data_IF_918473361672
#
_entry.id   IF_918473361672
#
_cell.length_a   1.000
_cell.length_b   1.000
_cell.length_c   1.000
_cell.angle_alpha   90.00
_cell.angle_beta   90.00
_cell.angle_gamma   90.00
#
_symmetry.space_group_name_H-M   'P 1'
#
loop_
_entity.id
_entity.type
_entity.pdbx_description
1 polymer ?
#
# COMPACT_ATOMS: atom_id res chain seq x y z
N UNK A 1 1.42 -4.51 30.43
CA UNK A 1 0.70 -5.93 30.56
C UNK A 1 0.28 -5.73 29.82
N UNK A 2 0.03 -7.07 28.54
CA UNK A 2 -0.73 -7.21 27.54
C UNK A 2 -2.30 -7.48 27.37
N UNK A 3 -3.51 -6.43 27.31
CA UNK A 3 -4.77 -7.63 27.96
C UNK A 3 -4.67 -8.77 27.16
N UNK A 4 -4.24 -8.92 26.09
CA UNK A 4 -4.48 -10.79 25.71
C UNK A 4 -3.80 -11.91 26.41
N UNK A 5 -2.54 -11.20 27.26
CA UNK A 5 -2.03 -11.95 28.44
C UNK A 5 -3.08 -12.45 29.52
N UNK A 6 -4.05 -11.24 30.20
CA UNK A 6 -4.72 -11.74 31.14
C UNK A 6 -5.98 -12.33 30.76
N UNK A 7 -6.50 -12.49 29.45
CA UNK A 7 -7.76 -13.26 29.11
C UNK A 7 -7.22 -14.80 28.84
N UNK A 8 -5.96 -14.55 28.02
CA UNK A 8 -5.58 -16.41 28.00
C UNK A 8 -5.38 -17.02 29.07
N UNK A 9 -4.76 -16.26 30.21
CA UNK A 9 -4.23 -16.98 31.59
C UNK A 9 -5.93 -16.63 32.25
N UNK A 10 -6.67 -16.28 32.33
CA UNK A 10 -8.56 -16.46 32.92
C UNK A 10 -9.05 -17.85 32.24
N UNK A 11 -9.09 -17.54 31.25
CA UNK A 11 -9.21 -19.38 29.77
C UNK A 11 -8.62 -20.56 30.56
N UNK A 12 -7.43 -20.42 30.84
CA UNK A 12 -6.05 -21.61 31.47
C UNK A 12 -6.77 -21.88 32.58
N UNK A 13 -7.20 -20.79 33.83
CA UNK A 13 -7.25 -21.01 34.69
C UNK A 13 -8.82 -21.80 34.81
N UNK A 14 -10.12 -20.88 34.10
CA UNK A 14 -10.90 -21.67 34.04
C UNK A 14 -11.16 -23.65 33.83
N UNK A 15 -10.27 -23.74 32.59
CA UNK A 15 -10.44 -24.58 32.18
C UNK A 15 -9.80 -25.69 33.19
N UNK A 16 -8.52 -25.50 34.05
CA UNK A 16 -7.97 -26.31 35.34
C UNK A 16 -9.84 -26.18 36.30
N UNK A 17 -10.32 -25.64 36.25
CA UNK A 17 -11.18 -25.40 37.33
C UNK A 17 -12.17 -26.35 37.22
N UNK A 18 -12.44 -26.98 35.84
CA UNK A 18 -13.21 -27.64 35.02
C UNK A 18 -12.65 -29.29 35.48
N UNK A 19 -11.35 -29.00 35.57
CA UNK A 19 -11.03 -30.14 35.23
C UNK A 19 -11.54 -31.36 36.53
N UNK A 20 -11.95 -30.99 37.72
CA UNK A 20 -12.17 -31.67 38.46
C UNK A 20 -13.78 -32.24 38.52
N UNK A 21 -14.75 -31.66 37.57
CA UNK A 21 -16.06 -31.85 37.84
C UNK A 21 -16.33 -32.89 36.10
N UNK A 22 -15.59 -33.23 35.65
CA UNK A 22 -15.90 -33.67 34.26
C UNK A 22 -15.42 -35.12 34.08
N UNK A 23 -16.17 -35.85 33.03
CA UNK A 23 -15.75 -37.86 32.55
C UNK A 23 -14.18 -37.46 31.88
N UNK A 24 -13.84 -38.72 32.01
CA UNK A 24 -12.23 -39.11 31.61
C UNK A 24 -12.71 -38.91 29.39
N UNK A 25 -13.11 -38.35 28.84
CA UNK A 25 -13.72 -38.79 27.34
C UNK A 25 -13.09 -36.97 27.45
N UNK A 26 -14.15 -36.28 28.32
CA UNK A 26 -14.20 -34.46 28.76
C UNK A 26 -12.84 -33.92 29.10
N UNK A 27 -11.98 -34.93 30.18
CA UNK A 27 -10.55 -34.73 30.73
C UNK A 27 -9.72 -34.12 29.40
N UNK A 28 -9.69 -35.52 28.71
CA UNK A 28 -9.03 -35.50 27.03
C UNK A 28 -9.03 -34.24 26.64
N UNK A 29 -10.54 -34.11 26.02
CA UNK A 29 -10.21 -33.11 25.10
C UNK A 29 -10.06 -31.83 25.66
N UNK A 30 -10.47 -31.61 26.95
CA UNK A 30 -9.98 -30.36 27.35
C UNK A 30 -8.36 -30.68 27.57
N UNK A 31 -7.56 -31.22 27.73
CA UNK A 31 -6.17 -31.43 27.95
C UNK A 31 -5.40 -31.03 26.44
N UNK A 32 -6.01 -31.82 25.30
CA UNK A 32 -6.14 -31.90 24.37
C UNK A 32 -5.91 -29.94 23.44
N UNK A 33 -7.43 -29.17 23.98
CA UNK A 33 -7.84 -27.92 23.64
C UNK A 33 -6.84 -26.73 24.63
N UNK A 34 -6.34 -27.49 25.56
CA UNK A 34 -5.15 -26.83 26.40
C UNK A 34 -4.39 -26.27 25.87
N UNK A 35 -3.63 -27.25 25.48
CA UNK A 35 -1.97 -27.82 24.45
C UNK A 35 -2.35 -26.84 23.48
N UNK A 36 -3.11 -27.00 22.41
CA UNK A 36 -3.56 -26.36 21.12
C UNK A 36 -3.92 -24.85 21.73
N UNK A 37 -4.30 -24.12 22.72
CA UNK A 37 -4.09 -22.53 23.19
C UNK A 37 -3.06 -22.10 23.49
N UNK A 38 -1.95 -23.10 24.45
CA UNK A 38 -1.09 -22.79 24.40
C UNK A 38 0.28 -22.61 23.48
N UNK A 39 0.08 -23.36 22.06
CA UNK A 39 1.17 -23.65 21.44
C UNK A 39 0.60 -22.15 20.38
N UNK A 40 -0.38 -22.03 20.04
CA UNK A 40 -0.93 -20.57 19.76
C UNK A 40 -0.71 -19.65 20.18
N UNK A 41 -0.87 -19.41 21.31
CA UNK A 41 -0.41 -18.27 22.11
C UNK A 41 1.32 -17.98 21.88
N UNK A 42 1.85 -19.38 22.51
CA UNK A 42 3.68 -19.26 22.38
C UNK A 42 3.85 -19.19 20.81
N UNK A 43 3.80 -18.98 19.92
CA UNK A 43 3.46 -19.19 18.65
C UNK A 43 3.37 -17.24 18.06
N UNK A 44 1.98 -17.06 18.24
CA UNK A 44 1.99 -15.68 18.14
C UNK A 44 3.01 -14.51 18.78
N UNK A 45 3.26 -14.98 20.16
CA UNK A 45 4.16 -14.24 21.03
C UNK A 45 5.66 -14.27 20.39
N UNK A 46 6.10 -15.24 19.53
CA UNK A 46 7.18 -15.36 18.77
C UNK A 46 7.59 -14.48 18.12
N UNK A 47 6.36 -14.68 16.77
CA UNK A 47 5.71 -13.65 16.02
C UNK A 47 5.81 -12.47 16.02
N UNK A 48 5.51 -12.15 17.35
CA UNK A 48 5.06 -10.39 17.89
C UNK A 48 6.53 -9.77 18.19
N UNK A 49 7.28 -10.71 18.73
CA UNK A 49 8.95 -10.33 19.28
C UNK A 49 9.61 -10.88 17.44
N UNK A 50 9.42 -11.42 17.05
CA UNK A 50 10.25 -11.45 15.66
C UNK A 50 9.69 -9.66 14.64
N UNK A 51 8.71 -9.84 14.60
CA UNK A 51 8.15 -8.30 13.69
C UNK A 51 8.67 -7.21 14.33
N UNK A 52 8.57 -7.32 16.11
CA UNK A 52 9.14 -5.92 16.57
C UNK A 52 10.86 -5.85 16.67
N UNK A 53 11.43 -7.05 16.39
CA UNK A 53 13.07 -6.99 16.06
C UNK A 53 13.27 -6.72 14.60
N UNK A 54 12.64 -7.24 13.95
CA UNK A 54 12.64 -6.72 12.34
C UNK A 54 12.51 -5.60 12.24
N UNK A 55 11.21 -4.78 12.88
CA UNK A 55 10.75 -3.52 12.94
C UNK A 55 12.28 -2.27 13.65
N UNK A 56 12.82 -2.93 14.57
CA UNK A 56 13.98 -2.43 15.10
C UNK A 56 15.63 -2.50 14.17
N UNK A 57 15.62 -3.50 13.55
CA UNK A 57 16.87 -3.65 12.35
C UNK A 57 16.24 -2.95 11.06
N UNK A 58 15.19 -2.64 11.11
CA UNK A 58 14.74 -1.94 10.08
C UNK A 58 14.97 -0.37 10.34
N UNK A 59 14.43 0.05 11.50
CA UNK A 59 14.66 1.33 11.94
C UNK A 59 16.74 2.02 11.92
N UNK A 60 16.94 1.05 12.61
CA UNK A 60 18.88 0.99 12.28
C UNK A 60 18.91 1.27 10.94
N UNK A 61 18.90 0.31 9.97
CA UNK A 61 19.00 0.50 8.62
C UNK A 61 18.54 1.76 8.15
N UNK A 62 17.31 2.52 8.84
CA UNK A 62 17.00 3.44 7.80
C UNK A 62 17.88 4.79 8.70
N UNK A 63 18.07 4.51 9.84
CA UNK A 63 18.76 5.96 10.71
C UNK A 63 20.10 5.71 9.43
N UNK A 64 20.73 4.52 9.35
CA UNK A 64 21.73 4.47 9.22
C UNK A 64 22.06 5.45 6.97
N UNK A 65 20.89 4.88 6.61
CA UNK A 65 20.87 5.56 5.34
C UNK A 65 19.85 6.80 5.22
N UNK A 66 19.97 7.70 6.12
CA UNK A 66 19.14 8.86 6.18
C UNK A 66 19.91 9.92 6.33
N UNK A 67 21.11 9.91 6.02
CA UNK A 67 22.35 10.88 6.24
C UNK A 67 23.10 10.79 5.07
N UNK A 68 22.62 12.40 4.37
CA UNK A 68 23.73 12.53 3.54
C UNK A 68 23.08 12.72 1.94
N UNK A 69 23.90 13.46 0.84
CA UNK A 69 23.59 13.06 -0.53
C UNK A 69 23.08 11.37 -0.78
N UNK A 70 21.79 11.24 -1.65
CA UNK A 70 21.41 10.02 -2.04
C UNK A 70 22.19 9.84 -3.34
N UNK A 71 22.77 8.62 -3.10
CA UNK A 71 23.91 7.68 -4.23
C UNK A 71 23.88 7.69 -5.40
N UNK A 72 22.68 7.60 -5.88
CA UNK A 72 22.06 7.80 -7.59
C UNK A 72 21.04 8.94 -6.93
N UNK A 73 20.58 9.52 -8.77
CA UNK A 73 19.80 10.32 -8.99
C UNK A 73 18.24 9.17 -8.95
N UNK A 74 17.26 9.31 -8.27
CA UNK A 74 15.56 8.69 -8.11
C UNK A 74 15.11 8.93 -9.44
N UNK A 75 15.52 9.57 -10.73
CA UNK A 75 14.58 9.30 -11.38
C UNK A 75 15.61 8.71 -12.53
N UNK A 76 16.75 7.78 -12.13
CA UNK A 76 16.92 6.70 -13.11
C UNK A 76 16.87 5.50 -12.23
N UNK A 77 16.59 5.75 -11.04
CA UNK A 77 15.87 4.46 -10.36
C UNK A 77 15.04 2.99 -11.07
N UNK A 78 14.96 1.92 -11.36
CA UNK A 78 14.42 1.22 -11.41
C UNK A 78 12.69 1.23 -11.12
N UNK A 79 11.46 0.90 -12.02
CA UNK A 79 10.40 1.28 -11.23
C UNK A 79 9.93 -0.61 -10.78
N UNK A 80 10.91 -1.49 -11.32
CA UNK A 80 10.42 -2.90 -11.00
C UNK A 80 11.47 -3.31 -9.25
N UNK A 81 11.49 -4.02 -9.15
CA UNK A 81 12.65 -4.25 -8.23
C UNK A 81 13.61 -5.23 -8.94
N UNK A 82 15.15 -5.06 -8.45
CA UNK A 82 16.15 -5.86 -8.99
C UNK A 82 16.54 -6.77 -7.98
N UNK A 83 17.44 -7.60 -8.54
CA UNK A 83 17.96 -8.89 -7.75
C UNK A 83 18.83 -8.08 -6.26
N UNK A 84 19.41 -7.45 -6.78
CA UNK A 84 19.58 -6.55 -5.13
C UNK A 84 18.81 -5.89 -4.17
N UNK A 85 17.60 -5.57 -4.67
CA UNK A 85 16.61 -5.68 -3.72
C UNK A 85 15.98 -6.41 -2.80
N UNK A 86 15.92 -7.51 -3.12
CA UNK A 86 16.02 -8.81 -2.69
C UNK A 86 16.74 -9.31 -1.71
N UNK A 87 17.92 -8.79 -1.26
CA UNK A 87 18.89 -9.12 -0.15
C UNK A 87 18.64 -8.41 0.68
N UNK A 88 18.16 -8.99 1.81
CA UNK A 88 17.35 -8.46 2.97
C UNK A 88 18.54 -7.88 4.34
N UNK A 89 20.35 -7.98 3.47
CA UNK A 89 21.21 -7.32 4.24
C UNK A 89 21.60 -6.05 3.57
N UNK A 90 21.11 -5.98 2.32
CA UNK A 90 21.41 -4.48 2.14
C UNK A 90 21.13 -3.49 2.52
N UNK A 91 21.63 -2.56 2.61
CA UNK A 91 21.11 -1.22 3.65
C UNK A 91 20.48 -0.10 2.60
N UNK A 92 19.05 0.07 2.98
CA UNK A 92 18.72 0.89 1.86
C UNK A 92 18.79 2.30 2.36
N UNK A 93 19.57 3.13 1.24
CA UNK A 93 19.40 4.79 1.48
C UNK A 93 17.64 4.81 1.55
N UNK A 94 17.28 5.89 2.27
CA UNK A 94 15.84 5.93 2.54
C UNK A 94 15.88 7.46 3.23
N UNK A 95 15.06 8.34 3.60
CA UNK A 95 15.23 9.71 4.06
C UNK A 95 13.37 9.93 4.76
N UNK A 96 13.06 10.38 5.47
CA UNK A 96 11.95 10.82 6.23
C UNK A 96 11.79 11.52 5.83
N UNK A 97 9.68 11.25 5.30
CA UNK A 97 8.98 12.43 5.22
C UNK A 97 9.21 12.79 6.65
N UNK A 98 9.31 14.42 5.45
CA UNK A 98 8.87 15.56 6.63
C UNK A 98 7.44 15.76 7.13
N UNK A 99 7.20 15.87 8.87
CA UNK A 99 5.76 15.46 9.05
C UNK A 99 5.36 16.47 10.29
N UNK A 100 6.88 17.14 10.48
CA UNK A 100 6.79 18.15 11.85
C UNK A 100 6.38 19.55 10.82
N UNK A 101 6.23 19.70 9.91
CA UNK A 101 5.56 21.31 9.29
C UNK A 101 6.87 21.74 8.85
N UNK A 102 8.07 20.95 8.88
CA UNK A 102 9.60 21.34 8.64
C UNK A 102 9.66 21.45 6.63
N UNK A 103 9.73 22.20 6.13
CA UNK A 103 10.15 22.31 4.91
C UNK A 103 11.58 21.48 4.44
N UNK A 104 10.84 20.74 3.07
CA UNK A 104 11.74 20.49 2.02
C UNK A 104 13.24 21.37 1.77
N UNK A 105 14.35 21.00 1.21
CA UNK A 105 15.07 21.54 1.01
C UNK A 105 15.26 22.62 -0.72
N UNK A 106 14.47 21.51 -1.53
CA UNK A 106 13.96 21.61 -2.76
C UNK A 106 13.07 20.71 -3.39
N UNK A 107 12.63 21.34 -4.58
CA UNK A 107 11.23 20.43 -5.23
C UNK A 107 11.86 18.89 -5.19
N UNK A 108 13.44 19.32 -5.92
CA UNK A 108 13.61 17.71 -6.13
C UNK A 108 14.04 17.14 -4.65
N UNK A 109 14.49 17.49 -3.77
CA UNK A 109 14.61 16.74 -2.40
C UNK A 109 13.03 16.23 -2.14
N UNK A 110 11.78 16.90 -1.89
CA UNK A 110 10.61 16.26 -1.99
C UNK A 110 10.23 15.32 -2.72
N UNK A 111 10.98 15.46 -4.55
CA UNK A 111 10.41 14.22 -5.05
C UNK A 111 11.27 12.77 -4.98
N UNK A 112 12.50 13.26 -4.13
CA UNK A 112 13.35 11.77 -4.23
C UNK A 112 12.78 11.02 -3.00
N UNK A 113 12.71 12.00 -2.13
CA UNK A 113 12.71 11.74 -0.45
C UNK A 113 11.07 10.46 -1.37
N UNK A 114 9.69 11.21 -1.31
CA UNK A 114 8.61 10.12 -2.02
C UNK A 114 8.81 9.10 -2.59
N UNK A 115 9.33 9.33 -3.99
CA UNK A 115 9.79 7.61 -4.54
C UNK A 115 10.55 6.66 -3.75
N UNK A 116 11.30 7.11 -3.62
CA UNK A 116 12.30 6.22 -2.45
C UNK A 116 11.82 5.46 -1.54
N UNK A 117 10.52 6.57 -0.55
CA UNK A 117 10.06 5.74 0.06
C UNK A 117 8.50 4.92 -0.34
N UNK A 118 7.72 5.21 -1.50
CA UNK A 118 6.80 4.43 -2.40
C UNK A 118 7.63 3.12 -2.67
N UNK A 119 8.74 3.36 -3.48
CA UNK A 119 9.56 2.34 -4.01
C UNK A 119 9.62 1.23 -2.54
N UNK A 120 10.30 1.55 -1.71
CA UNK A 120 10.57 0.67 -0.52
C UNK A 120 9.51 -0.01 0.33
N UNK A 121 8.06 0.83 0.19
CA UNK A 121 6.93 0.43 0.68
C UNK A 121 6.18 -0.67 0.14
N UNK A 122 6.40 -0.78 -1.47
CA UNK A 122 6.46 -1.79 -2.29
C UNK A 122 7.23 -3.13 -2.56
N UNK A 123 8.68 -2.50 -2.34
CA UNK A 123 9.59 -3.93 -2.36
C UNK A 123 9.51 -4.80 -0.83
N UNK A 124 9.62 -3.90 0.01
CA UNK A 124 10.11 -4.39 1.31
C UNK A 124 8.81 -5.42 1.54
N UNK A 125 7.69 -5.53 1.62
CA UNK A 125 6.92 -6.56 2.01
C UNK A 125 7.49 -7.85 1.15
N UNK A 126 7.58 -7.51 -0.08
CA UNK A 126 7.86 -8.86 -0.94
C UNK A 126 9.55 -9.59 -1.25
N UNK A 127 10.36 -8.57 -0.31
CA UNK A 127 11.55 -8.92 0.39
C UNK A 127 11.44 -9.61 1.14
N UNK A 128 10.77 -9.31 2.42
CA UNK A 128 10.98 -9.88 3.66
C UNK A 128 9.87 -11.17 3.73
N UNK A 129 8.84 -11.13 3.14
CA UNK A 129 8.08 -12.23 2.39
C UNK A 129 9.06 -13.30 1.94
N UNK A 130 9.83 -13.21 0.96
CA UNK A 130 10.39 -14.18 0.83
C UNK A 130 11.79 -14.27 1.16
N UNK A 131 12.30 -13.86 1.85
CA UNK A 131 12.89 -13.71 2.98
C UNK A 131 12.55 -15.34 4.30
N UNK A 132 11.67 -14.68 4.89
CA UNK A 132 11.16 -15.49 5.68
C UNK A 132 10.51 -17.02 5.08
N UNK A 133 10.33 -16.97 3.98
CA UNK A 133 9.74 -18.11 2.86
C UNK A 133 11.05 -19.11 2.46
N UNK A 134 12.18 -18.29 2.29
CA UNK A 134 13.40 -19.22 2.95
C UNK A 134 13.75 -19.93 3.51
N UNK A 135 13.84 -19.16 4.66
CA UNK A 135 13.67 -19.69 6.74
C UNK A 135 12.98 -20.57 6.92
N UNK A 136 11.64 -21.21 5.75
CA UNK A 136 10.67 -22.09 6.20
C UNK A 136 9.39 -21.27 7.03
N UNK A 137 9.55 -19.89 7.37
CA UNK A 137 8.54 -19.15 7.54
C UNK A 137 6.99 -18.42 6.70
N UNK A 138 6.12 -19.33 6.31
CA UNK A 138 5.78 -19.17 4.86
C UNK A 138 4.21 -18.17 5.77
N UNK A 139 4.21 -18.55 6.92
CA UNK A 139 2.45 -18.17 7.19
C UNK A 139 2.38 -16.53 7.49
N UNK A 140 3.42 -15.82 7.87
CA UNK A 140 3.15 -14.42 8.36
C UNK A 140 3.30 -13.25 7.84
N UNK A 141 3.12 -13.43 6.53
CA UNK A 141 3.65 -12.08 5.60
C UNK A 141 2.90 -12.12 4.23
N UNK A 142 1.63 -12.80 4.38
CA UNK A 142 0.89 -12.76 3.27
C UNK A 142 1.34 -12.99 1.87
N UNK A 143 2.26 -13.88 2.17
CA UNK A 143 3.05 -13.93 0.34
C UNK A 143 2.54 -15.53 -0.02
N UNK A 144 1.94 -15.10 -1.35
CA UNK A 144 1.48 -16.41 -1.81
C UNK A 144 2.41 -16.66 -3.07
N UNK A 145 2.80 -18.08 -2.65
CA UNK A 145 3.75 -19.31 -3.01
C UNK A 145 3.21 -20.39 -4.27
N UNK A 146 3.55 -19.72 -5.42
CA UNK A 146 2.74 -20.84 -6.28
C UNK A 146 4.22 -21.85 -6.81
N UNK A 147 4.54 -23.34 -6.34
CA UNK A 147 5.41 -24.38 -6.79
C UNK A 147 4.90 -24.48 -8.19
N UNK A 148 6.17 -25.28 -8.91
CA UNK A 148 5.93 -26.08 -9.89
C UNK A 148 5.70 -25.59 -11.42
N UNK A 149 5.80 -24.18 -10.99
CA UNK A 149 5.28 -23.32 -12.65
C UNK A 149 6.29 -23.94 -13.52
N UNK A 150 5.47 -23.87 -14.90
CA UNK A 150 5.94 -23.94 -15.69
C UNK A 150 5.30 -22.85 -17.00
N UNK A 151 6.39 -22.32 -17.51
CA UNK A 151 6.26 -21.08 -18.52
C UNK A 151 6.00 -21.81 -20.03
N UNK A 152 5.06 -21.62 -20.84
CA UNK A 152 4.62 -21.60 -22.37
C UNK A 152 5.73 -21.39 -22.98
N UNK A 153 5.24 -21.04 -24.38
CA UNK A 153 6.48 -19.86 -25.50
C UNK A 153 5.63 -18.88 -25.30
N UNK A 154 6.68 -18.09 -26.05
CA UNK A 154 6.09 -16.43 -25.42
C UNK A 154 4.75 -16.44 -26.80
N UNK A 155 4.07 -15.62 -26.36
CA UNK A 155 2.63 -15.20 -27.55
C UNK A 155 2.47 -13.84 -27.38
N UNK A 156 1.68 -12.99 -28.83
CA UNK A 156 1.77 -11.42 -28.59
C UNK A 156 0.22 -11.98 -27.69
N UNK A 157 -0.12 -10.76 -26.77
CA UNK A 157 -1.83 -10.58 -26.15
C UNK A 157 -2.36 -9.87 -27.05
N UNK A 158 -3.75 -10.09 -26.98
CA UNK A 158 -4.10 -10.24 -28.36
C UNK A 158 -4.35 -8.42 -28.34
N UNK A 159 -4.81 -7.74 -27.27
CA UNK A 159 -5.36 -6.31 -26.72
C UNK A 159 -4.35 -5.36 -26.70
N UNK A 160 -3.22 -5.42 -26.14
CA UNK A 160 -2.02 -4.66 -26.14
C UNK A 160 -0.50 -4.90 -26.99
N UNK A 161 -0.94 -5.84 -27.64
CA UNK A 161 0.11 -6.55 -28.68
C UNK A 161 1.30 -6.98 -27.85
N UNK A 162 1.35 -7.09 -27.01
CA UNK A 162 2.60 -7.15 -25.70
C UNK A 162 3.00 -8.49 -25.68
N UNK A 163 4.42 -8.83 -25.52
CA UNK A 163 4.96 -10.35 -25.94
C UNK A 163 4.55 -10.61 -24.14
N UNK A 164 4.00 -12.00 -23.92
CA UNK A 164 3.21 -12.55 -22.80
C UNK A 164 4.05 -14.08 -22.56
N UNK A 165 3.86 -14.94 -21.50
CA UNK A 165 4.00 -15.84 -20.98
C UNK A 165 2.94 -16.39 -20.48
N UNK A 166 2.21 -17.70 -20.93
CA UNK A 166 1.66 -18.59 -19.87
C UNK A 166 2.25 -19.08 -18.35
N UNK A 167 1.54 -18.76 -17.17
CA UNK A 167 2.54 -19.69 -16.62
C UNK A 167 1.54 -20.83 -16.03
N UNK A 168 2.03 -21.95 -15.70
CA UNK A 168 1.26 -23.10 -15.38
C UNK A 168 1.02 -23.30 -14.12
N UNK A 169 0.29 -22.82 -13.04
CA UNK A 169 -0.17 -22.67 -12.08
C UNK A 169 -0.90 -23.84 -11.15
N UNK A 170 -0.56 -24.97 -10.45
CA UNK A 170 -1.71 -25.42 -10.08
C UNK A 170 -2.87 -24.90 -8.82
N UNK A 171 -4.19 -24.49 -9.51
CA UNK A 171 -5.24 -23.97 -8.74
C UNK A 171 -5.88 -24.86 -7.45
N UNK A 172 -5.17 -23.79 -6.65
CA UNK A 172 -6.27 -24.50 -5.21
C UNK A 172 -7.50 -23.91 -5.42
N UNK A 173 -8.66 -24.83 -4.38
CA UNK A 173 -9.82 -24.09 -4.53
C UNK A 173 -10.40 -22.50 -3.64
N UNK A 174 -9.65 -22.16 -2.96
CA UNK A 174 -9.38 -21.22 -2.05
C UNK A 174 -8.81 -20.30 -3.24
N UNK A 175 -8.43 -20.09 -4.04
CA UNK A 175 -8.18 -18.94 -5.48
C UNK A 175 -9.34 -18.23 -6.30
N UNK A 176 -10.50 -19.45 -6.15
CA UNK A 176 -11.43 -18.88 -6.95
C UNK A 176 -11.81 -17.35 -6.65
N UNK A 177 -12.05 -17.28 -5.24
CA UNK A 177 -12.99 -16.26 -4.78
C UNK A 177 -12.10 -15.48 -4.13
N UNK A 178 -10.88 -15.13 -4.01
CA UNK A 178 -9.76 -14.12 -3.84
C UNK A 178 -9.23 -13.34 -4.82
N UNK A 179 -8.98 -12.02 -4.73
CA UNK A 179 -8.51 -10.94 -5.56
C UNK A 179 -7.12 -11.22 -5.32
N UNK A 180 -6.65 -12.72 -6.22
CA UNK A 180 -5.32 -13.00 -6.31
C UNK A 180 -4.84 -12.90 -7.74
N UNK A 181 -3.78 -12.57 -7.88
CA UNK A 181 -3.03 -12.45 -9.66
C UNK A 181 -4.08 -12.02 -10.76
N UNK A 182 -4.16 -10.47 -9.52
CA UNK A 182 -4.80 -9.21 -10.53
C UNK A 182 -4.46 -8.55 -11.43
N UNK A 183 -4.87 -8.45 -12.51
CA UNK A 183 -3.89 -7.44 -13.86
C UNK A 183 -2.72 -6.45 -13.19
N UNK A 184 -1.79 -6.53 -13.79
CA UNK A 184 -1.32 -5.42 -13.26
C UNK A 184 -0.37 -5.34 -11.85
N UNK A 185 -0.52 -6.78 -11.28
CA UNK A 185 0.16 -6.87 -9.85
C UNK A 185 1.51 -7.45 -10.25
N UNK A 186 2.24 -7.14 -9.19
CA UNK A 186 4.10 -8.09 -9.71
C UNK A 186 4.08 -9.48 -9.02
N UNK A 187 4.91 -10.17 -9.99
CA UNK A 187 4.76 -11.29 -9.32
C UNK A 187 6.21 -11.54 -9.74
N UNK A 188 7.01 -12.36 -8.75
CA UNK A 188 8.81 -12.75 -8.79
C UNK A 188 8.83 -14.05 -9.14
N UNK A 189 9.62 -14.55 -9.78
CA UNK A 189 10.17 -15.99 -10.23
C UNK A 189 11.21 -16.51 -10.02
N UNK A 190 11.62 -17.13 -9.60
CA UNK A 190 12.87 -18.25 -8.91
C UNK A 190 12.96 -19.64 -9.80
N UNK A 191 13.95 -19.64 -10.71
CA UNK A 191 13.96 -21.31 -10.53
C UNK A 191 14.80 -21.78 -9.59
N UNK A 192 15.11 -21.10 -8.70
CA UNK A 192 16.28 -22.22 -7.44
C UNK A 192 15.61 -21.51 -6.17
N UNK A 193 14.23 -21.54 -6.36
CA UNK A 193 13.42 -21.00 -4.95
C UNK A 193 13.89 -19.82 -4.16
N UNK A 194 14.13 -19.03 -4.87
CA UNK A 194 15.14 -17.26 -4.71
C UNK A 194 16.23 -17.19 -4.17
N UNK A 195 17.41 -18.23 -4.29
CA UNK A 195 18.68 -18.24 -3.92
C UNK A 195 19.66 -17.29 -4.68
N UNK A 196 19.48 -17.38 -5.86
CA UNK A 196 20.31 -16.66 -6.65
C UNK A 196 19.48 -15.79 -7.98
N UNK A 197 18.56 -16.47 -8.31
CA UNK A 197 17.93 -15.81 -9.65
C UNK A 197 16.48 -15.24 -9.08
N UNK A 198 15.98 -13.78 -9.62
CA UNK A 198 15.00 -13.38 -9.14
C UNK A 198 14.58 -12.61 -10.98
N UNK A 199 13.22 -13.04 -11.56
CA UNK A 199 12.44 -12.88 -12.35
C UNK A 199 11.01 -11.67 -12.46
N UNK A 200 11.09 -10.71 -12.62
CA UNK A 200 9.71 -10.05 -12.52
C UNK A 200 9.32 -9.52 -13.64
N UNK A 201 7.86 -9.90 -12.80
CA UNK A 201 6.73 -9.84 -13.93
C UNK A 201 5.77 -9.17 -13.64
N UNK A 202 4.51 -8.61 -14.81
CA UNK A 202 3.28 -8.38 -14.17
C UNK A 202 2.14 -9.12 -14.77
N UNK A 203 1.07 -9.43 -13.98
CA UNK A 203 -0.20 -10.08 -14.49
C UNK A 203 -0.66 -9.70 -15.79
N UNK A 204 -0.51 -10.02 -16.84
CA UNK A 204 -1.10 -9.24 -18.26
C UNK A 204 -2.55 -10.12 -18.48
N UNK A 205 -2.82 -11.38 -18.32
CA UNK A 205 -3.63 -12.17 -18.72
C UNK A 205 -4.45 -12.84 -17.39
N UNK A 206 -5.10 -12.41 -16.78
CA UNK A 206 -5.70 -13.00 -15.12
C UNK A 206 -7.77 -14.06 -15.83
N UNK A 207 -7.51 -13.73 -17.30
CA UNK A 207 -9.36 -14.37 -17.32
C UNK A 207 -8.80 -15.74 -17.51
N UNK A 208 -7.60 -16.45 -17.63
CA UNK A 208 -7.26 -18.05 -18.05
C UNK A 208 -6.90 -19.00 -16.96
N UNK A 209 -7.17 -17.97 -15.41
CA UNK A 209 -6.56 -18.44 -14.43
C UNK A 209 -7.41 -20.28 -13.80
N UNK A 210 -8.78 -19.81 -14.21
CA UNK A 210 -9.81 -20.96 -14.27
C UNK A 210 -9.06 -22.47 -14.71
N UNK A 211 -8.29 -22.26 -15.65
CA UNK A 211 -7.96 -23.30 -16.28
C UNK A 211 -6.03 -23.62 -16.22
N UNK A 212 -5.91 -23.11 -14.76
CA UNK A 212 -4.85 -22.97 -13.98
C UNK A 212 -3.31 -22.17 -15.09
N UNK A 213 -4.23 -21.36 -15.92
CA UNK A 213 -2.66 -20.62 -16.51
C UNK A 213 -2.81 -19.00 -16.05
N UNK A 214 -1.93 -18.46 -15.94
CA UNK A 214 -2.10 -17.04 -16.08
C UNK A 214 -0.94 -16.53 -16.91
N UNK A 215 -1.32 -15.38 -17.38
CA UNK A 215 -0.27 -14.60 -18.71
C UNK A 215 0.42 -13.36 -18.01
N UNK A 216 1.81 -13.85 -17.95
CA UNK A 216 2.83 -13.09 -17.30
C UNK A 216 3.25 -12.25 -18.79
N UNK A 217 3.70 -10.42 -18.42
CA UNK A 217 4.90 -9.47 -18.95
C UNK A 217 5.86 -9.26 -18.26
N UNK A 218 7.04 -10.19 -18.61
CA UNK A 218 8.35 -10.21 -17.95
C UNK A 218 8.87 -8.90 -18.46
N UNK A 219 9.71 -8.44 -17.36
CA UNK A 219 10.87 -6.93 -17.28
C UNK A 219 11.59 -7.23 -18.31
N UNK A 220 12.22 -8.76 -18.19
CA UNK A 220 13.76 -9.07 -18.65
C UNK A 220 13.27 -10.46 -19.48
N UNK A 221 12.96 -10.39 -20.88
CA UNK A 221 12.20 -11.92 -21.50
C UNK A 221 13.44 -12.23 -21.56
N UNK A 222 14.16 -12.27 -21.67
CA UNK A 222 15.88 -12.78 -22.32
C UNK A 222 16.08 -13.46 -21.23
N UNK A 223 15.80 -13.28 -20.31
CA UNK A 223 16.45 -14.42 -19.46
C UNK A 223 15.14 -15.56 -19.20
N UNK A 224 14.53 -15.62 -19.33
CA UNK A 224 13.45 -16.53 -19.46
C UNK A 224 13.32 -18.32 -19.93
N UNK A 225 13.15 -18.82 -19.35
CA UNK A 225 13.93 -19.84 -19.97
C UNK A 225 12.72 -20.73 -19.77
N UNK A 226 11.68 -21.29 -20.69
CA UNK A 226 10.66 -22.11 -20.80
C UNK A 226 10.80 -23.40 -20.45
N UNK A 227 11.81 -24.22 -20.30
CA UNK A 227 12.47 -25.81 -19.69
C UNK A 227 12.42 -25.84 -18.79
N UNK A 228 12.36 -24.26 -17.89
CA UNK A 228 13.18 -24.65 -16.51
C UNK A 228 11.29 -24.81 -15.71
N UNK A 229 11.57 -25.81 -14.38
CA UNK A 229 10.58 -24.85 -13.08
C UNK A 229 10.20 -23.60 -12.19
N UNK A 230 10.00 -23.33 -12.17
CA UNK A 230 10.03 -21.81 -11.11
C UNK A 230 9.37 -22.25 -9.70
N UNK A 231 9.49 -21.29 -9.07
CA UNK A 231 8.93 -20.90 -7.67
C UNK A 231 7.80 -19.31 -8.23
N UNK A 232 7.55 -18.84 -8.05
CA UNK A 232 6.45 -17.76 -8.08
C UNK A 232 6.11 -17.02 -6.98
N UNK A 233 6.55 -16.20 -6.38
CA UNK A 233 5.51 -15.17 -5.67
C UNK A 233 4.72 -14.13 -5.89
N UNK A 234 3.40 -14.09 -5.64
CA UNK A 234 2.59 -12.57 -6.02
C UNK A 234 2.83 -11.12 -4.52
N UNK A 235 3.08 -10.11 -5.44
CA UNK A 235 3.28 -9.37 -4.32
C UNK A 235 2.00 -9.06 -3.37
N UNK A 236 2.18 -8.75 -2.29
CA UNK A 236 1.00 -8.33 -1.44
C UNK A 236 0.63 -6.81 -1.40
N UNK A 237 1.55 -6.18 -1.93
CA UNK A 237 1.42 -4.71 -2.46
C UNK A 237 0.93 -4.56 -4.27
N UNK A 238 0.06 -3.85 -4.61
CA UNK A 238 -0.47 -3.83 -5.92
C UNK A 238 0.48 -2.55 -6.80
N UNK A 239 1.26 -3.48 -7.55
CA UNK A 239 2.58 -2.91 -7.98
C UNK A 239 1.61 -2.05 -8.60
N UNK A 240 0.50 -2.09 -10.23
CA UNK A 240 0.43 -1.04 -10.80
C UNK A 240 0.16 0.11 -10.16
N UNK A 241 -0.64 0.28 -9.45
CA UNK A 241 -0.61 1.65 -8.42
C UNK A 241 0.55 2.55 -8.00
N UNK A 242 1.54 1.97 -7.70
CA UNK A 242 2.89 2.30 -7.01
C UNK A 242 3.60 2.79 -8.55
N UNK A 243 3.50 1.87 -9.43
CA UNK A 243 4.53 2.40 -10.80
C UNK A 243 3.78 3.44 -11.66
N UNK A 244 2.83 3.79 -11.47
CA UNK A 244 1.94 5.01 -12.48
C UNK A 244 2.45 6.15 -11.16
N UNK A 245 2.04 6.36 -9.78
CA UNK A 245 3.31 7.63 -9.40
C UNK A 245 4.40 7.41 -9.10
N UNK A 246 5.54 6.38 -8.99
CA UNK A 246 6.47 6.89 -9.41
C UNK A 246 7.02 7.31 -10.66
N UNK A 247 6.41 6.74 -11.75
CA UNK A 247 6.42 7.23 -12.74
C UNK A 247 6.29 8.60 -13.05
N UNK A 248 4.93 9.17 -12.77
CA UNK A 248 5.34 10.57 -12.58
C UNK A 248 5.67 11.41 -11.77
N UNK A 249 6.41 10.66 -10.83
CA UNK A 249 7.49 11.29 -9.62
C UNK A 249 8.64 11.60 -10.63
N UNK A 250 9.15 10.74 -11.23
CA UNK A 250 10.49 10.49 -12.32
C UNK A 250 9.87 11.55 -13.27
N UNK A 251 8.81 11.64 -14.26
CA UNK A 251 8.72 12.45 -15.29
C UNK A 251 8.59 13.92 -15.45
N UNK A 252 8.32 14.71 -13.70
CA UNK A 252 8.29 15.65 -13.41
C UNK A 252 9.48 16.63 -14.10
N UNK A 253 8.97 18.24 -14.68
CA UNK A 253 10.27 18.31 -14.91
C UNK A 253 11.17 19.49 -13.74
N UNK A 254 12.27 19.70 -13.97
CA UNK A 254 13.35 20.05 -13.08
C UNK A 254 13.19 21.66 -13.20
N UNK A 255 12.66 22.22 -14.24
CA UNK A 255 12.59 23.55 -14.52
C UNK A 255 11.62 24.62 -14.25
N UNK A 256 10.37 23.55 -13.80
CA UNK A 256 9.34 24.51 -13.29
C UNK A 256 8.60 23.69 -11.92
N UNK A 257 8.18 24.36 -10.64
CA UNK A 257 8.02 24.01 -9.38
C UNK A 257 6.90 22.76 -9.83
N UNK A 258 6.72 22.05 -9.00
CA UNK A 258 5.90 20.97 -8.56
C UNK A 258 4.70 21.69 -8.44
N UNK A 259 3.36 20.74 -8.67
CA UNK A 259 2.12 21.63 -7.97
C UNK A 259 2.48 21.61 -6.95
N UNK A 260 1.63 22.49 -6.55
CA UNK A 260 1.57 22.39 -4.60
C UNK A 260 3.06 22.56 -3.67
N UNK A 261 3.89 23.15 -4.50
CA UNK A 261 5.12 22.86 -4.24
C UNK A 261 5.11 23.81 -2.51
N UNK A 262 4.52 24.82 -2.81
CA UNK A 262 4.30 26.28 -1.63
C UNK A 262 3.74 25.34 -0.59
N UNK A 263 3.13 24.32 -0.72
CA UNK A 263 2.24 23.36 0.34
C UNK A 263 2.97 22.24 1.18
N UNK A 264 4.01 21.82 -0.14
CA UNK A 264 4.12 20.29 0.05
C UNK A 264 5.95 20.54 0.20
N UNK A 265 6.72 21.37 -0.31
CA UNK A 265 8.30 21.68 0.04
C UNK A 265 8.39 22.44 0.73
N UNK A 266 7.37 23.97 0.80
CA UNK A 266 7.90 25.02 1.44
C UNK A 266 6.64 25.12 2.50
N UNK A 267 6.10 24.36 3.07
CA UNK A 267 5.71 23.84 4.11
C UNK A 267 4.78 25.39 5.07
N UNK A 268 4.03 26.00 3.46
CA UNK A 268 3.07 27.24 3.67
C UNK A 268 1.86 26.56 4.61
N UNK A 269 0.98 26.83 5.59
CA UNK A 269 0.05 26.64 6.15
C UNK A 269 -0.75 27.80 5.56
N UNK A 270 -0.34 28.98 5.73
CA UNK A 270 -1.47 30.29 5.40
C UNK A 270 -2.28 30.04 3.68
N UNK A 271 -3.36 29.84 3.98
CA UNK A 271 -4.61 29.60 3.13
C UNK A 271 -4.59 31.00 2.29
N UNK A 272 -5.06 31.64 1.25
CA UNK A 272 -5.54 32.74 1.02
C UNK A 272 -6.75 32.37 0.60
N UNK A 273 -7.75 33.08 0.72
CA UNK A 273 -9.51 32.56 -0.47
C UNK A 273 -9.01 32.44 -1.90
N UNK A 274 -9.56 31.51 -2.53
CA UNK A 274 -9.17 31.48 -4.15
C UNK A 274 -9.01 32.27 -4.84
N UNK A 275 -8.36 32.86 -5.53
CA UNK A 275 -9.27 33.72 -6.49
C UNK A 275 -10.04 33.52 -7.11
N UNK A 276 -11.14 32.39 -7.22
CA UNK A 276 -12.29 32.55 -7.89
C UNK A 276 -13.30 32.91 -6.85
N UNK A 277 -13.36 32.77 -5.61
CA UNK A 277 -14.25 33.58 -4.32
C UNK A 277 -13.56 34.57 -4.55
N UNK A 278 -12.37 35.26 -5.04
CA UNK A 278 -12.56 36.46 -4.36
C UNK A 278 -13.34 38.11 -5.63
N UNK A 279 -14.01 37.31 -6.63
CA UNK A 279 -15.00 38.01 -7.32
C UNK A 279 -16.09 37.51 -6.38
N UNK A 280 -16.86 38.96 -6.12
CA UNK A 280 -17.95 38.82 -5.25
C UNK A 280 -19.69 38.20 -5.32
N UNK A 281 -19.50 37.43 -7.03
CA UNK A 281 -20.41 36.21 -7.14
C UNK A 281 -19.86 35.24 -7.75
N UNK A 282 -20.37 33.74 -7.14
CA UNK A 282 -20.14 33.07 -7.79
C UNK A 282 -21.36 32.27 -8.43
N UNK A 283 -21.74 31.82 -10.17
CA UNK A 283 -22.60 31.37 -10.31
C UNK A 283 -22.41 30.18 -10.27
N UNK A 284 -23.25 29.25 -9.76
CA UNK A 284 -23.86 27.93 -9.16
C UNK A 284 -24.92 27.24 -10.42
N UNK A 285 -25.36 28.01 -11.00
CA UNK A 285 -26.54 27.69 -12.19
C UNK A 285 -25.87 26.20 -12.77
N UNK A 286 -24.72 26.21 -13.15
CA UNK A 286 -24.50 24.93 -14.39
C UNK A 286 -24.23 23.65 -13.20
N UNK A 287 -24.40 23.42 -12.08
CA UNK A 287 -24.49 22.65 -10.92
C UNK A 287 -26.03 22.33 -10.29
N UNK A 288 -27.04 23.01 -10.91
CA UNK A 288 -28.36 23.25 -10.83
C UNK A 288 -28.85 22.55 -11.99
N UNK A 289 -29.67 21.42 -11.92
CA UNK A 289 -30.18 20.53 -12.85
C UNK A 289 -31.26 21.42 -13.13
N UNK A 290 -32.18 22.05 -12.32
CA UNK A 290 -33.56 23.10 -12.67
C UNK A 290 -33.13 24.26 -11.48
N UNK A 291 -33.40 25.34 -12.12
CA UNK A 291 -33.56 27.02 -11.58
C UNK A 291 -34.50 26.43 -10.57
N UNK A 292 -36.19 25.58 -10.78
CA UNK A 292 -36.71 25.67 -10.05
C UNK A 292 -36.43 25.28 -8.31
N UNK A 293 -35.69 24.09 -8.29
CA UNK A 293 -35.39 23.86 -6.76
C UNK A 293 -34.40 25.21 -5.98
N UNK A 294 -34.27 25.91 -6.44
CA UNK A 294 -34.02 27.14 -5.77
C UNK A 294 -34.91 27.60 -4.53
N UNK A 295 -36.58 27.60 -4.49
CA UNK A 295 -37.64 27.64 -3.76
C UNK A 295 -37.75 26.93 -2.56
N UNK A 296 -36.56 25.68 -2.50
CA UNK A 296 -36.85 24.90 -1.83
C UNK A 296 -35.49 24.57 -0.59
N UNK A 297 -34.72 25.26 -0.50
CA UNK A 297 -33.55 25.50 0.54
C UNK A 297 -33.84 26.53 1.33
N UNK A 298 -34.82 25.89 2.14
CA UNK A 298 -34.67 27.14 3.51
C UNK A 298 -33.84 25.53 4.14
N UNK A 299 -32.55 26.95 4.73
CA UNK A 299 -31.71 26.10 6.14
C UNK A 299 -32.26 25.93 7.02
N UNK A 300 -32.30 25.22 8.08
CA UNK A 300 -32.86 25.15 9.60
C UNK A 300 -31.74 26.23 10.31
N UNK A 301 -31.88 26.71 11.21
CA UNK A 301 -31.33 27.77 12.19
C UNK A 301 -30.53 27.28 13.31
N UNK A 302 -29.49 26.10 13.16
CA UNK A 302 -29.33 25.74 14.44
C UNK A 302 -27.37 25.43 14.26
N UNK A 303 -26.86 25.59 13.26
CA UNK A 303 -25.28 25.69 13.31
C UNK A 303 -24.72 27.02 12.99
N UNK A 304 -23.57 27.76 13.29
CA UNK A 304 -23.47 28.87 13.53
C UNK A 304 -22.79 28.83 11.70
N UNK A 305 -22.91 30.24 11.44
CA UNK A 305 -21.95 31.43 10.45
C UNK A 305 -21.59 30.59 8.95
N UNK A 306 -23.10 30.86 7.95
CA UNK A 306 -22.62 31.84 6.67
C UNK A 306 -23.76 32.64 6.36
N UNK A 307 -23.78 33.46 6.09
CA UNK A 307 -25.42 34.49 5.53
C UNK A 307 -24.90 34.35 4.31
N UNK A 308 -25.57 33.36 3.42
CA UNK A 308 -25.71 33.94 2.37
C UNK A 308 -27.14 34.44 1.72
N UNK A 309 -27.08 35.94 1.39
CA UNK A 309 -27.87 36.54 0.94
C UNK A 309 -28.24 36.72 -0.91
N UNK A 310 -29.23 35.77 -1.67
CA UNK A 310 -29.35 35.52 -2.80
C UNK A 310 -31.00 36.79 -3.07
N UNK A 311 -29.83 37.61 -3.74
CA UNK A 311 -30.54 38.31 -5.28
C UNK A 311 -30.95 38.09 -6.34
N UNK A 312 -32.09 37.90 -6.68
CA UNK A 312 -32.99 37.68 -8.21
C UNK A 312 -32.95 39.01 -8.81
N UNK A 313 -32.27 38.68 -10.30
CA UNK A 313 -32.75 39.40 -10.69
C UNK A 313 -32.86 39.60 -12.56
N UNK A 314 -34.58 38.97 -12.67
CA UNK A 314 -34.44 38.70 -13.94
C UNK A 314 -34.49 37.07 -13.94
N UNK A 315 -33.54 36.91 -15.39
CA UNK A 315 -32.88 35.37 -15.21
C UNK A 315 -31.53 35.24 -14.50
N UNK A 316 -31.23 36.20 -13.92
CA UNK A 316 -29.62 35.88 -13.38
C UNK A 316 -29.94 35.79 -11.75
N UNK A 317 -29.63 34.68 -11.31
CA UNK A 317 -29.39 34.86 -10.06
C UNK A 317 -27.97 34.62 -9.31
N UNK A 318 -28.00 36.29 -8.16
CA UNK A 318 -27.03 36.78 -7.42
C UNK A 318 -26.49 36.13 -6.45
N UNK A 319 -26.08 35.37 -5.76
CA UNK A 319 -25.61 34.90 -4.82
C UNK A 319 -24.46 35.93 -4.03
N UNK A 320 -24.67 36.81 -3.20
CA UNK A 320 -23.51 37.99 -2.61
C UNK A 320 -23.62 37.04 -1.35
N UNK A 321 -22.42 36.71 -1.03
CA UNK A 321 -21.74 36.22 -0.15
C UNK A 321 -20.94 37.32 1.50
N UNK A 322 -21.36 37.88 1.82
CA UNK A 322 -20.49 38.67 2.75
C UNK A 322 -20.47 37.39 4.01
N UNK A 323 -18.55 37.32 3.97
CA UNK A 323 -18.14 36.95 5.12
C UNK A 323 -18.03 37.86 6.11
N UNK A 324 -18.15 37.99 7.39
CA UNK A 324 -17.63 38.44 8.60
C UNK A 324 -17.11 37.53 9.23
N UNK A 325 -15.55 37.96 9.18
CA UNK A 325 -14.51 37.61 9.85
C UNK A 325 -14.28 38.46 11.64
N UNK A 326 -15.00 37.47 12.46
CA UNK A 326 -14.83 37.98 13.69
C UNK A 326 -14.11 36.51 14.39
N UNK A 327 -12.65 37.60 14.92
CA UNK A 327 -11.48 37.29 15.43
C UNK A 327 -11.80 37.33 16.81
N UNK A 328 -12.17 36.81 17.39
CA UNK A 328 -12.14 36.69 19.02
C UNK A 328 -10.79 36.27 19.78
N UNK A 329 -10.49 37.08 20.06
CA UNK A 329 -9.10 37.10 20.88
C UNK A 329 -9.19 36.89 22.07
N UNK A 330 -8.60 35.45 22.32
CA UNK A 330 -8.72 34.95 23.65
C UNK A 330 -7.89 36.02 24.65
N UNK A 331 -8.84 36.51 25.98
CA UNK A 331 -7.84 37.33 26.50
C UNK A 331 -8.99 37.09 28.01
N UNK A 332 -8.11 36.09 29.24
CA UNK A 332 -8.72 36.22 30.72
C UNK A 332 -9.90 35.73 30.69
#
# INVERSE_FOLDING_TARGET
MDIHLTKVHVIISILNDLKGILNAEILYNLEGLKERIQDRYTTKTAEDKKEVIARQQYKRRFEEGAHGEPPENFRHLPLFPTTEDMNIKNVVYLRPAKIDGSRYDSDEHYLDVQFRLLREDLIRPLREGIAAYKEGGSKNFNLFVYKNVSLESAVLHKQTGELIFFANIQILRRMRTNKRLIYGNLVCLSPDDFNTKFLFATVAERNTLENGKVGLKFEEILEVNTKKKYCMVESPAFFEAYQHVMTALQTLPQTVPIPFSKYLVNAVTETKVPKYLSTNSINFEVLLKDPLELGKLIWDYELQNFYFQMIIYGDLVMINVQCWLYVTPIMH
#
